data_IF_006467811780
#
_entry.id   IF_006467811780
#
_cell.length_a   1.000
_cell.length_b   1.000
_cell.length_c   1.000
_cell.angle_alpha   90.00
_cell.angle_beta   90.00
_cell.angle_gamma   90.00
#
_symmetry.space_group_name_H-M   'P 1'
#
loop_
_entity.id
_entity.type
_entity.pdbx_description
1 polymer ?
#
# COMPACT_ATOMS: atom_id res chain seq x y z
N UNK A 1 -26.39 33.00 23.95
CA UNK A 1 -26.46 32.32 22.59
C UNK A 1 -26.03 31.05 23.09
N UNK A 2 -26.66 30.10 22.24
CA UNK A 2 -26.86 28.35 22.37
C UNK A 2 -25.21 27.84 21.75
N UNK A 3 -24.50 27.09 22.66
CA UNK A 3 -23.54 26.59 22.58
C UNK A 3 -23.43 24.91 21.77
N UNK A 4 -22.93 24.84 21.47
CA UNK A 4 -22.65 23.65 20.77
C UNK A 4 -22.44 22.35 21.78
N UNK A 5 -22.14 22.95 22.88
CA UNK A 5 -22.23 22.04 24.39
C UNK A 5 -23.62 21.59 25.15
N UNK A 6 -24.42 23.04 24.64
CA UNK A 6 -25.86 22.77 25.11
C UNK A 6 -26.73 22.08 24.39
N UNK A 7 -26.48 21.62 22.78
CA UNK A 7 -27.29 20.56 22.62
C UNK A 7 -27.49 19.60 23.41
N UNK A 8 -28.80 18.70 22.82
CA UNK A 8 -29.41 17.28 23.35
C UNK A 8 -28.16 16.64 22.81
N UNK A 9 -28.31 14.86 22.91
CA UNK A 9 -26.77 14.50 22.67
C UNK A 9 -27.19 13.81 21.68
N UNK A 10 -28.72 13.50 21.38
CA UNK A 10 -29.28 12.85 20.27
C UNK A 10 -28.82 13.90 19.00
N UNK A 11 -29.00 14.93 18.82
CA UNK A 11 -28.81 16.25 17.82
C UNK A 11 -27.15 15.82 17.96
N UNK A 12 -26.52 16.02 19.06
CA UNK A 12 -25.08 16.02 18.19
C UNK A 12 -24.64 14.56 17.62
N UNK A 13 -25.20 13.63 18.18
CA UNK A 13 -24.77 11.90 17.63
C UNK A 13 -24.96 12.11 16.32
N UNK A 14 -26.48 12.98 16.24
CA UNK A 14 -26.59 12.77 14.60
C UNK A 14 -25.09 14.22 13.54
N UNK A 15 -25.18 14.67 14.27
CA UNK A 15 -24.46 15.98 13.77
C UNK A 15 -23.10 15.28 13.66
N UNK A 16 -22.52 14.43 14.22
CA UNK A 16 -21.45 13.86 14.32
C UNK A 16 -21.18 12.53 13.50
N UNK A 17 -22.36 11.80 13.18
CA UNK A 17 -22.53 10.79 11.94
C UNK A 17 -23.06 11.19 10.44
N UNK A 18 -23.32 12.15 10.75
CA UNK A 18 -23.53 13.24 9.23
C UNK A 18 -22.14 13.58 8.84
N UNK A 19 -21.33 13.92 9.63
CA UNK A 19 -20.47 15.06 9.63
C UNK A 19 -18.88 13.95 9.15
N UNK A 20 -19.19 13.16 10.32
CA UNK A 20 -17.97 12.29 10.00
C UNK A 20 -16.39 12.63 10.17
N UNK A 21 -16.57 13.73 10.97
CA UNK A 21 -15.65 14.60 11.42
C UNK A 21 -15.44 14.16 12.75
N UNK A 22 -13.60 13.51 13.00
CA UNK A 22 -13.38 12.97 14.37
C UNK A 22 -12.49 14.75 14.74
N UNK A 23 -12.99 16.08 14.36
CA UNK A 23 -12.51 16.87 15.45
C UNK A 23 -13.56 17.46 16.07
N UNK A 24 -14.67 16.96 16.23
CA UNK A 24 -16.11 17.35 16.66
C UNK A 24 -15.58 16.70 18.04
N UNK A 25 -15.40 15.25 18.38
CA UNK A 25 -15.26 14.78 19.47
C UNK A 25 -13.68 15.93 20.49
N UNK A 26 -13.35 15.85 19.56
CA UNK A 26 -11.70 16.47 20.15
C UNK A 26 -11.79 17.56 20.77
N UNK A 27 -12.55 18.28 20.33
CA UNK A 27 -12.63 19.99 20.38
C UNK A 27 -12.89 20.13 21.94
N UNK A 28 -13.68 19.44 22.81
CA UNK A 28 -14.11 19.54 23.99
C UNK A 28 -14.41 18.16 24.74
N UNK A 29 -13.42 17.98 25.95
CA UNK A 29 -13.78 16.63 26.88
C UNK A 29 -15.11 16.38 27.09
N UNK A 30 -16.57 17.75 27.01
CA UNK A 30 -17.86 17.55 27.43
C UNK A 30 -18.51 16.60 26.15
N UNK A 31 -18.07 16.97 24.80
CA UNK A 31 -18.72 16.55 23.69
C UNK A 31 -18.26 14.75 23.21
N UNK A 32 -16.55 14.72 23.49
CA UNK A 32 -15.91 13.97 23.67
C UNK A 32 -16.86 12.75 24.47
N UNK A 33 -17.40 12.90 25.59
CA UNK A 33 -18.25 12.16 26.83
C UNK A 33 -19.45 11.84 26.08
N UNK A 34 -20.04 12.91 25.43
CA UNK A 34 -21.05 12.50 24.82
C UNK A 34 -21.11 11.79 23.39
N UNK A 35 -20.41 11.69 22.72
CA UNK A 35 -20.20 11.05 21.58
C UNK A 35 -19.66 9.61 21.59
N UNK A 36 -19.04 9.52 23.07
CA UNK A 36 -18.14 8.17 23.11
C UNK A 36 -19.25 6.80 23.53
N UNK A 37 -20.56 6.81 23.45
CA UNK A 37 -21.25 6.11 22.99
C UNK A 37 -20.95 4.56 22.42
N UNK A 38 -21.34 3.91 23.11
CA UNK A 38 -20.32 2.63 22.14
C UNK A 38 -21.49 1.99 21.24
N UNK A 39 -22.64 2.46 21.27
CA UNK A 39 -23.66 2.56 19.84
C UNK A 39 -22.97 3.52 18.87
N UNK A 40 -22.62 4.67 18.63
CA UNK A 40 -22.31 5.74 18.05
C UNK A 40 -20.89 5.19 17.69
N UNK A 41 -19.76 4.91 18.59
CA UNK A 41 -18.56 4.75 18.00
C UNK A 41 -18.54 3.36 17.50
N UNK A 42 -19.20 1.90 17.60
CA UNK A 42 -19.40 1.27 16.70
C UNK A 42 -20.37 1.34 15.12
N UNK A 43 -21.44 2.15 15.33
CA UNK A 43 -21.84 2.88 13.80
C UNK A 43 -20.62 3.96 13.30
N UNK A 44 -20.01 4.61 13.76
CA UNK A 44 -18.88 5.70 13.04
C UNK A 44 -17.85 4.46 12.36
N UNK A 45 -17.39 3.45 13.71
CA UNK A 45 -16.52 2.06 12.94
C UNK A 45 -17.60 1.78 11.87
N UNK A 46 -18.37 0.95 11.96
CA UNK A 46 -19.18 0.79 10.10
C UNK A 46 -18.98 1.42 9.39
N UNK A 47 -19.20 3.28 9.16
CA UNK A 47 -19.16 4.02 8.40
C UNK A 47 -18.15 3.74 7.25
N UNK A 48 -17.02 3.69 8.58
CA UNK A 48 -15.72 4.30 8.03
C UNK A 48 -14.95 3.07 7.92
N UNK A 49 -15.20 1.77 8.08
CA UNK A 49 -14.68 0.70 7.44
C UNK A 49 -15.40 -0.22 6.57
N UNK A 50 -16.52 -1.11 7.42
CA UNK A 50 -17.29 -1.93 6.56
C UNK A 50 -18.40 -1.22 5.17
N UNK A 51 -18.79 -0.07 5.32
CA UNK A 51 -19.28 0.52 4.39
C UNK A 51 -19.08 1.29 3.48
N UNK A 52 -17.50 1.42 3.68
CA UNK A 52 -16.64 1.99 2.45
C UNK A 52 -16.50 1.03 1.14
N UNK A 53 -17.10 -0.11 1.25
CA UNK A 53 -16.96 -1.17 0.30
C UNK A 53 -18.32 -1.56 -0.20
N UNK A 54 -18.23 -1.54 -1.43
CA UNK A 54 -19.68 -2.13 -2.02
C UNK A 54 -19.57 -3.60 -2.02
N UNK A 55 -20.34 -4.44 -1.46
CA UNK A 55 -20.34 -5.85 -0.82
C UNK A 55 -21.68 -6.93 -1.53
N UNK A 56 -21.99 -5.77 -2.59
CA UNK A 56 -22.98 -6.29 -3.48
C UNK A 56 -22.65 -7.06 -4.82
N UNK A 57 -21.34 -6.11 -4.94
CA UNK A 57 -20.61 -6.14 -6.26
C UNK A 57 -19.76 -7.55 -6.21
N UNK A 58 -19.55 -8.34 -7.28
CA UNK A 58 -18.83 -9.08 -7.79
C UNK A 58 -16.93 -8.25 -7.49
N UNK A 59 -16.48 -9.12 -6.31
CA UNK A 59 -14.67 -8.30 -5.91
C UNK A 59 -14.21 -7.87 -6.82
N UNK A 60 -14.04 -8.07 -7.93
CA UNK A 60 -13.44 -7.30 -9.14
C UNK A 60 -13.86 -5.96 -9.18
N UNK A 61 -14.97 -5.98 -9.39
CA UNK A 61 -15.58 -4.24 -9.96
C UNK A 61 -16.50 -3.57 -8.72
N UNK A 62 -15.62 -3.96 -7.27
CA UNK A 62 -16.32 -3.57 -6.10
C UNK A 62 -15.82 -2.00 -5.84
N UNK A 63 -16.78 -1.18 -5.98
CA UNK A 63 -16.57 -0.18 -5.41
C UNK A 63 -15.83 0.24 -3.86
N UNK A 64 -14.81 0.93 -3.74
CA UNK A 64 -14.10 1.13 -2.60
C UNK A 64 -14.03 2.48 -2.33
N UNK A 65 -14.71 2.96 -1.50
CA UNK A 65 -14.25 4.54 -0.98
C UNK A 65 -13.39 5.06 0.74
N UNK A 66 -12.39 3.45 1.03
CA UNK A 66 -12.08 3.71 2.34
C UNK A 66 -10.89 5.20 2.61
N UNK A 67 -11.04 5.46 3.55
CA UNK A 67 -10.36 6.33 4.24
C UNK A 67 -9.00 6.35 5.22
N UNK A 68 -7.85 5.83 4.66
CA UNK A 68 -6.89 4.90 5.31
C UNK A 68 -6.54 6.40 6.51
N UNK A 69 -6.30 7.45 6.20
CA UNK A 69 -6.03 8.47 7.59
C UNK A 69 -7.45 8.27 8.52
N UNK A 70 -8.54 8.80 8.21
CA UNK A 70 -9.80 8.17 9.13
C UNK A 70 -9.42 6.83 9.58
N UNK A 71 -9.33 5.82 9.08
CA UNK A 71 -9.20 4.34 10.12
C UNK A 71 -7.81 4.84 10.74
N UNK A 72 -7.22 5.16 10.10
CA UNK A 72 -6.43 5.01 11.61
C UNK A 72 -6.21 5.98 12.62
N UNK A 73 -6.85 7.26 12.23
CA UNK A 73 -7.42 7.97 13.60
C UNK A 73 -8.28 7.13 14.13
N UNK A 74 -9.38 6.53 13.28
CA UNK A 74 -10.45 5.43 14.71
C UNK A 74 -9.70 4.65 14.84
N UNK A 75 -8.25 3.82 14.40
CA UNK A 75 -7.87 2.51 15.21
C UNK A 75 -6.90 3.41 16.50
N UNK A 76 -5.92 4.41 16.43
CA UNK A 76 -5.99 5.52 17.54
C UNK A 76 -6.93 5.69 18.66
N UNK A 77 -8.01 5.94 18.61
CA UNK A 77 -8.71 6.34 19.86
C UNK A 77 -8.87 4.98 20.76
N UNK A 78 -9.08 5.52 21.98
CA UNK A 78 -8.92 4.97 23.43
C UNK A 78 -9.82 3.60 23.45
N UNK A 79 -11.16 3.65 22.96
CA UNK A 79 -12.11 2.81 22.88
C UNK A 79 -11.68 1.29 21.49
N UNK A 80 -10.84 1.52 21.03
CA UNK A 80 -10.64 0.44 19.45
C UNK A 80 -9.69 -0.61 20.18
N UNK A 81 -9.92 -1.39 21.22
CA UNK A 81 -9.53 -2.12 21.54
C UNK A 81 -10.21 -4.07 21.07
N UNK A 82 -9.20 -4.78 21.16
CA UNK A 82 -9.00 -6.37 20.84
C UNK A 82 -10.97 -6.80 20.73
N UNK A 83 -11.29 -6.38 22.11
CA UNK A 83 -12.97 -6.57 22.13
C UNK A 83 -13.78 -5.88 21.40
N UNK A 84 -13.70 -4.60 21.30
CA UNK A 84 -14.11 -3.87 20.59
C UNK A 84 -14.39 -4.32 19.13
N UNK A 85 -12.93 -4.47 18.58
CA UNK A 85 -12.05 -4.83 16.75
C UNK A 85 -13.37 -6.48 17.09
N UNK A 86 -13.32 -7.85 17.69
CA UNK A 86 -14.23 -8.61 17.44
C UNK A 86 -15.46 -8.28 17.66
N UNK A 87 -16.29 -6.95 18.36
CA UNK A 87 -17.83 -6.81 18.28
C UNK A 87 -17.99 -5.76 17.02
N UNK A 88 -16.92 -5.59 16.05
CA UNK A 88 -16.95 -4.70 14.81
C UNK A 88 -17.21 -6.07 14.18
N UNK A 89 -16.37 -6.92 13.90
CA UNK A 89 -16.28 -8.31 13.34
C UNK A 89 -17.85 -8.78 13.13
N UNK A 90 -18.21 -9.04 15.06
CA UNK A 90 -19.67 -9.84 14.90
C UNK A 90 -20.50 -8.60 13.98
N UNK A 91 -20.90 -7.45 14.38
CA UNK A 91 -21.57 -6.30 13.52
C UNK A 91 -21.37 -6.54 12.05
N UNK A 92 -20.14 -6.09 11.58
CA UNK A 92 -19.90 -6.27 10.18
C UNK A 92 -20.56 -7.88 9.18
N UNK A 93 -20.54 -9.00 10.17
CA UNK A 93 -20.93 -10.21 9.59
C UNK A 93 -22.60 -10.04 9.57
N UNK A 94 -23.16 -9.70 10.64
CA UNK A 94 -24.40 -9.62 10.75
C UNK A 94 -25.43 -8.64 9.51
N UNK A 95 -24.98 -7.40 9.14
CA UNK A 95 -24.13 -6.57 8.41
C UNK A 95 -24.50 -7.28 6.90
N UNK A 96 -23.66 -7.95 6.54
CA UNK A 96 -23.56 -8.92 5.60
C UNK A 96 -24.42 -10.24 5.43
N UNK A 97 -24.88 -10.69 6.42
CA UNK A 97 -26.13 -11.40 5.71
C UNK A 97 -26.96 -10.66 6.12
N UNK A 98 -27.05 -9.59 6.64
CA UNK A 98 -28.75 -9.37 6.00
C UNK A 98 -28.28 -8.83 4.51
N UNK A 99 -27.19 -8.17 3.99
CA UNK A 99 -27.22 -7.77 2.77
C UNK A 99 -27.13 -8.92 1.49
N UNK A 100 -26.97 -9.70 1.99
CA UNK A 100 -26.27 -11.01 1.37
C UNK A 100 -26.40 -12.36 1.67
N UNK A 101 -27.20 -12.70 2.39
CA UNK A 101 -27.28 -13.93 3.31
C UNK A 101 -28.10 -14.65 2.77
N UNK A 102 -29.51 -13.97 2.26
CA UNK A 102 -30.74 -15.17 1.29
C UNK A 102 -29.63 -15.56 -0.11
N UNK A 103 -28.19 -14.89 -0.92
CA UNK A 103 -28.64 -14.82 -2.24
C UNK A 103 -26.97 -16.15 -1.95
N UNK A 104 -26.35 -16.12 -0.61
CA UNK A 104 -25.73 -17.33 -0.16
C UNK A 104 -26.00 -18.97 0.54
N UNK A 105 -26.92 -18.61 1.08
CA UNK A 105 -28.04 -19.83 1.72
C UNK A 105 -27.80 -20.38 0.57
N UNK A 106 -28.20 -20.07 -1.08
CA UNK A 106 -28.75 -20.87 -1.93
C UNK A 106 -27.35 -21.66 -2.79
N UNK A 107 -26.08 -21.12 -1.81
CA UNK A 107 -24.75 -21.47 -2.47
C UNK A 107 -24.47 -22.10 -1.66
N UNK A 108 -24.71 -22.89 -0.43
CA UNK A 108 -24.30 -23.58 0.55
C UNK A 108 -22.92 -23.11 0.98
N UNK A 109 -22.53 -21.71 0.74
CA UNK A 109 -21.46 -20.85 1.28
C UNK A 109 -21.42 -20.43 2.52
N UNK A 110 -20.86 -20.72 3.77
CA UNK A 110 -20.83 -19.97 4.60
C UNK A 110 -19.92 -18.64 4.29
N UNK A 111 -21.04 -17.16 5.38
CA UNK A 111 -20.13 -16.47 5.06
C UNK A 111 -19.15 -16.57 6.84
N UNK A 112 -17.66 -16.46 6.40
CA UNK A 112 -16.75 -16.26 7.39
C UNK A 112 -17.33 -15.15 8.46
N UNK A 113 -17.35 -15.78 9.81
CA UNK A 113 -17.93 -14.85 10.82
C UNK A 113 -16.45 -14.57 11.60
N UNK A 114 -16.60 -14.44 13.82
CA UNK A 114 -15.90 -14.20 14.18
C UNK A 114 -15.10 -15.33 14.78
N UNK A 115 -15.55 -16.31 14.59
CA UNK A 115 -14.88 -17.94 14.83
C UNK A 115 -13.45 -17.88 13.94
N UNK A 116 -13.31 -17.30 12.76
CA UNK A 116 -12.11 -17.41 12.21
C UNK A 116 -10.83 -16.39 12.66
N UNK A 117 -11.38 -15.85 14.03
CA UNK A 117 -10.16 -15.01 14.90
C UNK A 117 -9.62 -16.05 15.61
N UNK A 118 -10.32 -17.13 16.01
CA UNK A 118 -9.58 -18.16 17.21
C UNK A 118 -8.34 -18.81 16.32
N UNK A 119 -7.41 -18.95 17.90
CA UNK A 119 -5.89 -19.04 17.35
C UNK A 119 -5.68 -18.22 16.57
N UNK A 120 -6.07 -17.22 16.19
CA UNK A 120 -5.36 -15.89 15.33
C UNK A 120 -4.59 -16.54 14.04
N UNK A 121 -4.64 -17.21 13.62
CA UNK A 121 -4.36 -17.98 11.47
C UNK A 121 -4.49 -16.74 10.98
N UNK A 122 -3.68 -16.31 10.80
CA UNK A 122 -3.88 -14.93 9.71
C UNK A 122 -4.65 -16.30 8.03
N UNK A 123 -4.19 -17.05 7.38
CA UNK A 123 -5.07 -17.59 6.79
C UNK A 123 -6.06 -18.00 6.69
N UNK A 124 -7.04 -18.34 8.08
CA UNK A 124 -8.00 -18.28 7.96
C UNK A 124 -8.93 -16.61 7.90
N UNK A 125 -8.50 -15.52 9.33
CA UNK A 125 -8.76 -14.40 9.57
C UNK A 125 -9.19 -13.60 8.33
N UNK A 126 -8.23 -13.57 7.03
CA UNK A 126 -7.75 -12.52 6.35
C UNK A 126 -9.06 -13.22 5.20
N UNK A 127 -9.45 -14.27 5.54
CA UNK A 127 -10.05 -14.56 4.38
C UNK A 127 -11.81 -14.20 4.73
N UNK A 128 -11.71 -13.01 5.25
CA UNK A 128 -13.27 -12.39 5.91
C UNK A 128 -13.28 -10.97 4.99
N UNK A 129 -13.49 -11.29 3.51
CA UNK A 129 -13.69 -10.19 2.65
C UNK A 129 -13.99 -8.97 3.15
N UNK A 130 -14.87 -8.10 3.86
CA UNK A 130 -15.72 -7.50 4.18
C UNK A 130 -15.65 -6.16 5.47
N UNK A 131 -14.41 -6.83 5.94
CA UNK A 131 -13.78 -5.97 7.31
C UNK A 131 -13.44 -4.50 6.53
N UNK A 132 -13.36 -4.12 5.47
CA UNK A 132 -13.52 -3.22 4.87
C UNK A 132 -12.09 -2.04 5.02
N UNK A 133 -11.16 -2.56 5.62
CA UNK A 133 -9.54 -1.79 6.11
C UNK A 133 -9.28 -1.34 4.29
N UNK A 134 -8.69 0.10 4.77
CA UNK A 134 -8.13 0.48 3.38
C UNK A 134 -6.46 -0.02 3.47
N UNK A 135 -6.09 0.33 2.34
CA UNK A 135 -4.67 0.21 1.70
C UNK A 135 -4.08 0.77 2.55
N UNK A 136 -2.91 0.82 3.00
CA UNK A 136 -1.80 1.63 3.94
C UNK A 136 -2.34 2.42 5.03
N UNK A 137 -3.45 1.75 5.61
CA UNK A 137 -3.80 2.40 7.13
C UNK A 137 -2.62 2.23 8.23
N UNK A 138 -2.08 3.20 8.40
CA UNK A 138 -1.31 3.23 10.15
C UNK A 138 -1.37 2.59 11.47
N UNK A 139 -0.75 1.87 11.65
CA UNK A 139 -0.95 1.26 12.80
C UNK A 139 -0.64 1.90 13.92
N UNK A 140 -1.60 2.43 15.12
CA UNK A 140 -1.07 3.38 16.14
C UNK A 140 -0.14 3.43 16.74
N UNK A 141 0.66 4.40 17.32
CA UNK A 141 1.47 4.16 18.24
C UNK A 141 1.19 3.24 19.56
N UNK A 142 0.23 3.42 20.22
CA UNK A 142 -0.34 2.79 21.18
C UNK A 142 -0.56 1.58 21.18
N UNK A 143 -0.26 0.88 19.85
CA UNK A 143 -0.23 -1.07 19.64
C UNK A 143 1.17 -1.04 19.31
N UNK A 144 2.22 -0.06 19.36
CA UNK A 144 3.52 -0.33 18.93
C UNK A 144 4.36 -0.52 20.53
N UNK A 145 4.33 -0.23 21.72
CA UNK A 145 5.09 -0.28 22.90
C UNK A 145 4.12 -0.89 23.94
N UNK A 146 4.72 -1.50 24.68
CA UNK A 146 4.23 -2.36 26.31
C UNK A 146 3.25 -1.19 27.13
N UNK A 147 2.37 -1.49 27.96
CA UNK A 147 2.64 -3.34 28.52
C UNK A 147 1.56 -3.90 27.77
N UNK A 148 2.97 -4.90 27.58
CA UNK A 148 1.95 -5.94 26.40
C UNK A 148 1.07 -6.63 27.11
N UNK A 149 -0.45 -6.41 27.09
CA UNK A 149 -1.37 -7.42 26.88
C UNK A 149 -1.94 -8.09 26.39
N UNK A 150 -2.69 -9.37 26.03
CA UNK A 150 -2.70 -10.47 25.76
C UNK A 150 -3.77 -9.68 24.32
N UNK A 151 -4.98 -8.74 24.62
CA UNK A 151 -5.13 -8.43 23.66
C UNK A 151 -4.87 -7.01 22.57
N UNK A 152 -4.28 -6.28 23.69
CA UNK A 152 -3.07 -5.42 22.34
C UNK A 152 -2.44 -6.23 21.80
N UNK A 153 -1.62 -7.23 22.10
CA UNK A 153 -0.45 -8.25 20.66
C UNK A 153 -1.71 -8.90 19.82
N UNK A 154 -2.71 -9.36 20.25
CA UNK A 154 -3.94 -9.99 19.25
C UNK A 154 -4.17 -8.55 18.35
N UNK A 155 -4.61 -7.61 19.08
CA UNK A 155 -5.39 -6.55 17.64
C UNK A 155 -3.70 -5.90 16.52
N UNK A 156 -2.65 -5.67 17.77
CA UNK A 156 -1.64 -5.71 16.52
C UNK A 156 -1.01 -6.73 16.11
N UNK A 157 -0.88 -8.01 16.04
CA UNK A 157 -0.84 -9.24 15.16
C UNK A 157 -2.22 -8.84 14.09
N UNK A 158 -3.66 -8.75 14.02
CA UNK A 158 -4.48 -8.94 13.25
C UNK A 158 -4.36 -8.04 12.57
N UNK A 159 -4.06 -6.44 12.77
CA UNK A 159 -3.69 -5.47 12.05
C UNK A 159 -2.53 -5.46 11.07
N UNK A 160 -1.17 -6.10 11.61
CA UNK A 160 -0.38 -6.30 10.49
C UNK A 160 -0.56 -7.15 9.91
N UNK A 161 -1.77 -8.53 10.18
CA UNK A 161 -1.74 -9.33 9.12
C UNK A 161 -2.95 -8.58 7.77
N UNK A 162 -3.51 -7.85 8.15
CA UNK A 162 -4.91 -6.79 7.56
C UNK A 162 -3.99 -5.86 6.61
N UNK A 163 -2.63 -5.77 6.52
CA UNK A 163 -1.43 -4.96 5.74
C UNK A 163 -1.73 -3.66 6.41
N UNK A 164 -1.82 -3.56 7.70
CA UNK A 164 -1.19 -2.19 8.75
C UNK A 164 0.17 -2.04 8.52
N UNK A 165 0.54 -0.41 8.58
CA UNK A 165 1.63 -0.16 7.65
C UNK A 165 2.13 0.87 9.24
N UNK A 166 3.77 1.37 9.40
CA UNK A 166 4.03 2.13 9.92
C UNK A 166 4.54 3.45 9.64
N UNK A 167 3.88 4.52 9.58
CA UNK A 167 4.59 5.81 9.35
C UNK A 167 5.86 6.15 9.92
N UNK A 168 6.74 5.81 9.28
CA UNK A 168 8.15 6.11 9.10
C UNK A 168 8.44 7.58 9.33
N UNK A 169 7.82 8.67 8.17
CA UNK A 169 8.61 9.88 8.01
C UNK A 169 7.51 10.44 8.49
N UNK A 170 6.22 10.50 9.01
CA UNK A 170 5.66 11.61 9.53
C UNK A 170 5.57 12.03 11.08
N UNK A 171 5.95 10.43 11.86
CA UNK A 171 5.91 10.16 13.23
C UNK A 171 6.86 9.17 14.01
N UNK A 172 6.97 9.64 15.02
CA UNK A 172 7.54 8.57 15.91
C UNK A 172 7.19 7.34 16.34
N UNK A 173 6.06 6.38 15.46
CA UNK A 173 5.79 5.42 15.60
C UNK A 173 6.91 4.37 15.40
N UNK A 174 7.82 4.46 14.18
CA UNK A 174 9.22 4.03 14.02
C UNK A 174 9.97 3.55 15.50
N UNK A 175 10.56 4.49 15.83
CA UNK A 175 11.24 4.57 17.27
C UNK A 175 10.38 3.58 18.18
N UNK A 176 9.37 4.25 18.39
CA UNK A 176 8.13 3.54 19.65
C UNK A 176 8.13 2.03 19.45
N UNK A 177 8.30 1.67 17.90
CA UNK A 177 8.15 0.17 17.45
C UNK A 177 9.74 -0.55 18.08
N UNK A 178 10.50 0.19 17.85
CA UNK A 178 12.02 -0.29 17.95
C UNK A 178 12.07 -0.73 19.96
N UNK A 179 11.35 0.75 20.29
CA UNK A 179 11.31 0.29 22.02
C UNK A 179 10.70 -0.76 22.61
N UNK A 180 9.13 -0.98 22.03
CA UNK A 180 8.33 -1.82 22.14
C UNK A 180 8.51 -3.24 21.79
N UNK A 181 9.04 -3.40 20.79
CA UNK A 181 9.84 -4.97 20.51
C UNK A 181 10.54 -5.44 21.77
N UNK A 182 12.12 -4.77 22.20
CA UNK A 182 12.44 -4.95 23.28
C UNK A 182 11.54 -5.20 24.56
N UNK A 183 10.81 -4.20 24.65
CA UNK A 183 9.63 -5.15 25.44
C UNK A 183 9.16 -5.49 25.52
N UNK A 184 8.91 -6.25 24.20
CA UNK A 184 7.86 -7.83 23.67
C UNK A 184 8.93 -8.73 24.39
N UNK A 185 10.25 -8.80 23.44
CA UNK A 185 11.45 -9.81 24.12
C UNK A 185 11.64 -10.25 25.17
N UNK A 186 11.30 -8.61 26.38
CA UNK A 186 11.26 -9.08 27.88
C UNK A 186 9.88 -9.71 28.05
N UNK A 187 9.16 -9.27 27.77
CA UNK A 187 7.87 -9.60 28.45
C UNK A 187 7.53 -11.41 28.34
N UNK A 188 8.45 -12.01 27.16
CA UNK A 188 8.45 -13.03 26.52
C UNK A 188 7.06 -12.86 25.45
N UNK A 189 6.00 -11.93 25.20
CA UNK A 189 5.16 -11.99 24.18
C UNK A 189 5.41 -12.16 22.52
N UNK A 190 5.77 -13.33 22.55
CA UNK A 190 5.65 -13.89 21.06
C UNK A 190 4.76 -13.40 19.89
N UNK A 191 3.67 -13.17 20.27
CA UNK A 191 2.89 -12.48 19.56
C UNK A 191 2.70 -11.12 19.07
N UNK A 192 3.28 -9.98 19.68
CA UNK A 192 4.21 -8.83 19.64
C UNK A 192 5.33 -8.87 19.11
N UNK A 193 6.06 -9.88 19.31
CA UNK A 193 7.83 -9.66 18.55
C UNK A 193 6.26 -10.31 17.12
N UNK A 194 6.41 -11.44 16.56
CA UNK A 194 5.95 -11.47 15.25
C UNK A 194 5.39 -10.40 14.44
N UNK A 195 4.61 -9.87 15.02
CA UNK A 195 3.67 -8.31 14.34
C UNK A 195 4.82 -7.21 13.89
N UNK A 196 5.37 -6.97 15.19
CA UNK A 196 6.80 -6.09 15.47
C UNK A 196 7.82 -6.41 14.61
N UNK A 197 8.29 -7.23 14.42
CA UNK A 197 9.47 -8.09 13.44
C UNK A 197 8.75 -7.97 11.95
N UNK A 198 7.88 -8.17 11.82
CA UNK A 198 7.20 -7.79 9.67
C UNK A 198 7.21 -6.41 10.05
N UNK A 199 6.67 -5.56 10.68
CA UNK A 199 6.99 -4.49 10.78
C UNK A 199 8.26 -3.45 10.50
N UNK A 200 8.83 -3.70 11.45
CA UNK A 200 10.54 -3.14 11.40
C UNK A 200 11.24 -4.17 10.59
N UNK A 201 11.29 -5.30 10.02
CA UNK A 201 11.87 -6.16 8.92
C UNK A 201 11.46 -4.89 8.12
N UNK A 202 9.96 -4.60 7.71
CA UNK A 202 10.03 -4.32 5.86
C UNK A 202 10.76 -2.62 5.72
N UNK A 203 11.09 -2.10 6.89
CA UNK A 203 12.08 -1.10 7.48
C UNK A 203 13.70 -1.09 7.07
N UNK A 204 13.71 -2.28 7.18
CA UNK A 204 15.16 -2.81 7.48
C UNK A 204 15.54 -2.37 9.13
N UNK A 205 14.68 -1.92 10.16
CA UNK A 205 15.04 -2.18 11.51
C UNK A 205 15.34 -2.84 12.41
N UNK A 206 15.93 -4.32 11.30
CA UNK A 206 16.38 -5.07 12.61
C UNK A 206 17.69 -5.06 12.89
N UNK A 207 18.10 -5.04 13.89
CA UNK A 207 19.65 -5.12 13.68
C UNK A 207 20.72 -6.20 14.70
N UNK A 208 21.80 -6.04 14.61
CA UNK A 208 22.66 -7.33 15.33
C UNK A 208 22.34 -7.10 17.06
N UNK A 209 22.08 -5.68 17.26
CA UNK A 209 22.16 -5.37 18.62
C UNK A 209 20.53 -5.86 19.20
N UNK A 210 19.83 -5.92 18.34
CA UNK A 210 18.23 -6.32 18.95
C UNK A 210 18.60 -8.18 18.78
N UNK A 211 19.10 -8.61 17.71
CA UNK A 211 19.67 -10.72 18.20
C UNK A 211 19.97 -10.95 19.69
N UNK A 212 21.21 -9.70 20.01
CA UNK A 212 22.26 -9.75 21.15
C UNK A 212 21.16 -9.99 22.56
N UNK A 213 20.23 -8.72 22.11
CA UNK A 213 19.39 -8.50 22.87
C UNK A 213 18.27 -9.08 23.28
N UNK A 214 17.82 -10.01 22.25
CA UNK A 214 16.98 -11.35 22.58
C UNK A 214 17.55 -12.44 23.37
N UNK A 215 19.25 -12.42 22.68
CA UNK A 215 19.45 -13.75 23.05
C UNK A 215 20.46 -13.80 24.54
N UNK A 216 20.83 -12.97 24.56
CA UNK A 216 21.86 -12.71 25.90
C UNK A 216 21.06 -11.93 26.83
N UNK A 217 19.87 -11.34 26.41
CA UNK A 217 19.05 -10.70 27.82
C UNK A 217 17.82 -10.85 28.06
N UNK A 218 17.74 -11.63 27.08
CA UNK A 218 15.74 -11.72 26.95
C UNK A 218 16.25 -13.18 27.06
N UNK A 219 17.25 -14.15 27.26
CA UNK A 219 17.30 -15.99 27.99
C UNK A 219 17.29 -16.58 26.54
N UNK A 220 16.73 -15.83 25.01
CA UNK A 220 16.95 -16.73 23.76
C UNK A 220 16.01 -17.69 23.78
N UNK A 221 14.48 -17.02 23.44
CA UNK A 221 13.18 -17.63 23.69
C UNK A 221 13.28 -18.04 21.35
N UNK A 222 13.98 -19.40 21.64
CA UNK A 222 13.69 -19.62 19.96
C UNK A 222 12.32 -19.31 19.05
N UNK A 223 11.21 -19.06 19.25
CA UNK A 223 10.89 -18.63 18.21
C UNK A 223 10.69 -17.28 18.80
N UNK A 224 10.86 -16.64 19.56
CA UNK A 224 10.88 -15.02 19.22
C UNK A 224 12.27 -14.87 18.04
N UNK A 225 13.52 -15.33 18.52
CA UNK A 225 14.50 -15.22 17.87
C UNK A 225 14.10 -16.17 16.02
N UNK A 226 13.51 -16.89 15.88
CA UNK A 226 12.78 -17.32 15.03
C UNK A 226 12.29 -16.37 13.78
N UNK A 227 11.15 -15.76 14.34
CA UNK A 227 10.27 -14.17 13.99
C UNK A 227 11.53 -13.83 14.07
N UNK A 228 12.46 -12.91 13.99
CA UNK A 228 13.26 -11.88 13.91
C UNK A 228 14.37 -12.27 12.96
N UNK A 229 15.05 -13.64 13.04
CA UNK A 229 15.93 -14.04 11.92
C UNK A 229 15.41 -14.14 10.74
N UNK A 230 14.07 -14.64 10.62
CA UNK A 230 13.12 -14.76 9.16
C UNK A 230 12.48 -13.39 8.91
N UNK A 231 12.48 -12.29 9.60
CA UNK A 231 12.12 -10.83 8.76
C UNK A 231 13.33 -10.23 8.67
N UNK A 232 14.38 -10.62 9.56
CA UNK A 232 16.22 -10.18 8.67
C UNK A 232 16.97 -10.91 8.11
N UNK A 233 16.51 -12.07 7.44
CA UNK A 233 17.10 -12.72 6.13
C UNK A 233 16.36 -11.99 5.10
N UNK A 234 15.43 -11.87 5.02
CA UNK A 234 14.51 -11.70 3.82
C UNK A 234 14.77 -10.29 3.04
N UNK A 235 15.29 -9.68 4.13
CA UNK A 235 16.08 -8.30 3.26
C UNK A 235 17.41 -8.11 3.18
N UNK A 236 18.07 -8.86 3.89
CA UNK A 236 19.71 -8.77 4.00
C UNK A 236 20.30 -8.90 2.75
N UNK A 237 19.90 -8.98 1.46
CA UNK A 237 19.96 -9.16 0.40
C UNK A 237 20.85 -7.10 -0.03
N UNK A 238 19.67 -6.64 0.03
CA UNK A 238 19.73 -5.17 0.12
C UNK A 238 20.50 -4.10 0.56
N UNK A 239 21.35 -4.72 1.38
CA UNK A 239 22.18 -3.72 2.33
C UNK A 239 21.74 -3.01 3.76
N UNK A 240 22.69 -3.20 4.71
CA UNK A 240 23.52 -2.81 5.68
C UNK A 240 24.27 -3.20 6.22
N UNK A 241 25.34 -2.61 6.94
CA UNK A 241 26.42 -2.91 7.66
C UNK A 241 26.00 -2.88 9.39
N UNK A 242 24.75 -2.87 9.63
CA UNK A 242 23.89 -2.82 10.81
C UNK A 242 23.42 -4.09 11.23
N UNK A 243 23.58 -5.54 10.57
CA UNK A 243 22.74 -7.08 10.98
C UNK A 243 24.25 -7.41 10.43
N UNK A 244 24.69 -8.55 11.25
CA UNK A 244 25.50 -9.71 10.81
C UNK A 244 25.35 -10.89 11.91
N UNK A 245 24.76 -11.74 11.20
CA UNK A 245 24.54 -13.04 11.44
C UNK A 245 25.96 -13.61 11.83
N UNK A 246 26.88 -13.11 11.60
CA UNK A 246 28.42 -14.08 12.01
C UNK A 246 29.07 -13.36 13.17
N UNK A 247 28.08 -12.67 13.79
CA UNK A 247 28.72 -11.62 15.27
C UNK A 247 29.27 -12.74 16.53
N UNK A 248 30.54 -12.12 16.49
CA UNK A 248 31.42 -13.10 17.72
C UNK A 248 30.47 -13.43 18.69
N UNK A 249 29.89 -12.31 18.82
CA UNK A 249 29.11 -12.30 20.51
C UNK A 249 27.82 -13.30 20.77
N UNK A 250 27.05 -13.42 19.64
CA UNK A 250 26.22 -14.42 19.34
C UNK A 250 26.97 -15.70 19.59
N UNK A 251 27.65 -15.95 18.60
CA UNK A 251 28.33 -17.33 18.36
C UNK A 251 29.26 -17.67 20.00
N UNK A 252 29.83 -16.99 20.58
CA UNK A 252 30.42 -17.04 21.65
C UNK A 252 29.26 -17.54 22.67
N UNK A 253 28.44 -16.99 22.99
CA UNK A 253 26.80 -17.08 23.61
C UNK A 253 26.70 -18.68 23.04
N UNK A 254 26.42 -18.92 21.97
CA UNK A 254 25.71 -20.20 21.66
C UNK A 254 27.21 -21.32 21.43
N UNK A 255 27.66 -21.18 21.70
CA UNK A 255 29.06 -22.26 22.20
C UNK A 255 29.35 -22.99 23.63
N UNK A 256 28.10 -21.74 24.58
CA UNK A 256 28.65 -22.34 25.63
C UNK A 256 27.50 -22.78 26.58
N UNK A 257 26.49 -22.46 25.67
CA UNK A 257 24.74 -22.90 25.78
C UNK A 257 24.12 -23.94 25.57
N UNK A 258 25.35 -25.22 25.02
CA UNK A 258 24.15 -26.70 24.49
C UNK A 258 23.35 -26.69 23.54
N UNK A 259 22.74 -27.05 23.87
CA UNK A 259 21.55 -27.74 22.92
C UNK A 259 20.58 -26.32 22.13
N UNK A 260 20.57 -25.68 22.65
CA UNK A 260 19.95 -23.82 22.65
C UNK A 260 20.85 -22.97 22.17
N UNK A 261 21.60 -23.18 22.25
CA UNK A 261 23.34 -22.47 21.46
C UNK A 261 23.38 -23.35 19.85
N UNK A 262 23.47 -24.78 19.62
CA UNK A 262 23.04 -25.48 18.78
C UNK A 262 22.23 -24.91 17.99
N UNK A 263 20.94 -24.85 18.13
CA UNK A 263 19.81 -24.45 17.49
C UNK A 263 19.69 -22.93 17.00
N UNK A 264 20.34 -22.54 17.93
CA UNK A 264 20.65 -20.61 17.71
C UNK A 264 21.97 -20.73 16.51
N UNK A 265 23.04 -21.53 16.42
CA UNK A 265 24.10 -21.63 15.21
C UNK A 265 23.37 -22.23 14.19
N UNK A 266 22.45 -23.10 14.16
CA UNK A 266 21.52 -23.87 12.90
C UNK A 266 20.42 -22.93 12.48
N UNK A 267 19.85 -21.61 13.50
CA UNK A 267 18.99 -20.68 12.60
C UNK A 267 20.29 -19.76 12.23
N UNK A 268 21.04 -19.11 12.76
CA UNK A 268 21.91 -18.54 11.98
C UNK A 268 22.58 -18.42 10.80
N UNK A 269 23.29 -19.45 10.83
CA UNK A 269 23.87 -20.51 9.27
C UNK A 269 22.62 -20.29 8.34
N UNK A 270 21.60 -20.51 8.68
CA UNK A 270 20.07 -20.83 7.88
C UNK A 270 20.36 -19.12 7.28
N UNK A 271 20.04 -18.58 8.13
CA UNK A 271 19.49 -17.15 7.57
C UNK A 271 20.42 -16.25 6.98
N UNK A 272 22.07 -16.37 7.53
CA UNK A 272 22.80 -16.40 6.44
C UNK A 272 22.63 -16.29 4.94
N UNK A 273 23.04 -17.17 4.68
CA UNK A 273 22.68 -18.34 3.31
C UNK A 273 20.91 -18.12 2.86
N UNK A 274 19.85 -16.89 3.37
CA UNK A 274 18.85 -16.98 3.13
C UNK A 274 17.99 -18.31 3.08
N UNK A 275 18.14 -19.51 3.62
CA UNK A 275 17.43 -20.50 3.43
C UNK A 275 16.30 -21.16 5.03
N UNK A 276 16.28 -19.87 5.56
CA UNK A 276 15.80 -20.29 7.34
C UNK A 276 14.22 -19.94 6.81
N UNK A 277 13.76 -21.46 6.78
CA UNK A 277 12.41 -21.58 6.56
C UNK A 277 11.69 -21.13 7.99
N UNK A 278 10.33 -20.35 7.85
CA UNK A 278 9.75 -20.43 8.79
C UNK A 278 9.41 -21.38 9.67
N UNK A 279 8.68 -22.54 9.05
CA UNK A 279 8.28 -23.90 10.02
C UNK A 279 9.29 -24.93 9.47
N UNK A 280 10.14 -25.69 10.52
CA UNK A 280 10.87 -26.59 10.34
C UNK A 280 10.00 -28.25 9.90
N UNK A 281 10.83 -29.01 9.01
CA UNK A 281 10.05 -30.00 8.68
C UNK A 281 10.18 -31.06 9.65
N UNK A 282 10.68 -30.80 10.74
CA UNK A 282 11.39 -32.23 11.99
C UNK A 282 10.66 -31.01 13.21
N UNK A 283 9.88 -29.82 13.40
CA UNK A 283 8.88 -29.36 14.41
C UNK A 283 7.73 -29.71 14.65
N UNK A 284 7.73 -30.94 15.28
CA UNK A 284 6.66 -31.70 15.58
C UNK A 284 5.54 -30.97 16.71
N UNK A 285 5.42 -29.86 16.73
CA UNK A 285 4.84 -29.17 17.70
C UNK A 285 4.63 -27.69 16.67
N UNK A 286 5.00 -27.42 15.35
CA UNK A 286 5.01 -26.04 14.93
C UNK A 286 3.63 -25.07 15.20
N UNK A 287 2.04 -26.00 15.45
CA UNK A 287 1.32 -25.43 15.93
C UNK A 287 1.06 -24.69 17.46
N UNK A 288 2.45 -24.68 17.89
CA UNK A 288 2.72 -23.67 19.51
C UNK A 288 3.43 -22.49 19.22
N UNK A 289 4.12 -22.68 17.42
CA UNK A 289 4.46 -21.45 17.22
C UNK A 289 3.85 -20.58 16.38
N UNK A 290 3.47 -19.09 17.13
CA UNK A 290 2.80 -17.98 16.33
C UNK A 290 3.11 -17.75 15.23
N UNK A 291 2.06 -17.93 14.56
CA UNK A 291 1.81 -17.70 12.60
C UNK A 291 2.72 -16.47 12.19
N UNK A 292 3.65 -17.17 10.97
CA UNK A 292 3.53 -15.39 10.60
C UNK A 292 3.06 -14.92 9.85
N UNK A 293 3.03 -13.56 10.56
CA UNK A 293 1.29 -12.85 9.99
C UNK A 293 1.27 -12.52 8.67
N UNK A 294 1.62 -12.54 7.57
CA UNK A 294 1.54 -12.15 6.13
C UNK A 294 1.65 -13.69 5.32
N UNK A 295 1.00 -14.35 5.81
CA UNK A 295 1.64 -15.73 4.95
C UNK A 295 0.02 -16.18 3.75
N UNK A 296 -0.71 -15.35 3.50
CA UNK A 296 -2.21 -15.45 2.82
C UNK A 296 -2.31 -14.63 1.68
N UNK A 297 -1.17 -13.44 1.30
CA UNK A 297 -1.18 -12.98 0.14
C UNK A 297 -0.81 -12.86 -1.06
N UNK A 298 -0.84 -14.66 -1.45
CA UNK A 298 -0.23 -15.28 -2.52
C UNK A 298 -0.84 -15.62 -3.34
N UNK A 299 -2.47 -15.40 -3.40
CA UNK A 299 -3.43 -15.75 -4.28
C UNK A 299 -4.63 -14.73 -5.14
N UNK A 300 -4.00 -13.29 -5.07
CA UNK A 300 -4.74 -12.22 -5.53
C UNK A 300 -3.86 -11.55 -7.00
N UNK A 301 -4.55 -11.18 -8.16
CA UNK A 301 -4.06 -10.80 -9.42
C UNK A 301 -3.70 -9.19 -9.30
N UNK A 302 -3.17 -8.93 -8.13
CA UNK A 302 -3.45 -7.12 -7.93
C UNK A 302 -2.58 -6.37 -6.88
N UNK A 303 -1.93 -7.14 -6.26
CA UNK A 303 -0.97 -6.94 -4.84
C UNK A 303 0.52 -7.05 -5.40
N UNK A 304 0.71 -5.79 -6.45
CA UNK A 304 1.88 -5.55 -7.35
C UNK A 304 2.22 -4.66 -6.46
N UNK A 305 3.26 -4.61 -5.10
CA UNK A 305 4.23 -3.84 -4.66
C UNK A 305 4.45 -4.68 -3.06
N UNK A 306 5.80 -4.95 -3.15
CA UNK A 306 6.55 -5.24 -2.00
C UNK A 306 7.05 -6.42 -1.54
N UNK A 307 6.51 -7.55 -1.73
CA UNK A 307 6.81 -8.71 -1.61
C UNK A 307 6.66 -10.44 -2.88
N UNK A 308 7.63 -9.88 -3.51
CA UNK A 308 7.37 -11.11 -5.06
C UNK A 308 8.35 -12.41 -4.67
N UNK A 309 8.68 -12.53 -3.32
CA UNK A 309 9.96 -13.51 -2.93
C UNK A 309 9.39 -14.48 -2.10
N UNK A 310 8.43 -14.34 -1.91
CA UNK A 310 7.49 -15.38 -0.96
C UNK A 310 6.58 -16.24 -1.63
N UNK A 311 6.62 -16.14 -3.13
CA UNK A 311 5.64 -16.95 -3.82
C UNK A 311 6.45 -18.67 -4.38
N UNK A 312 7.21 -18.74 -4.25
CA UNK A 312 8.51 -19.83 -4.27
C UNK A 312 8.42 -20.71 -3.09
N UNK A 313 7.86 -20.41 -2.10
CA UNK A 313 8.69 -21.27 -0.62
C UNK A 313 7.62 -21.69 -0.14
N UNK A 314 6.15 -21.33 0.02
CA UNK A 314 5.46 -21.52 0.86
C UNK A 314 4.36 -22.50 0.39
N UNK A 315 3.80 -24.00 0.69
CA UNK A 315 2.92 -25.08 0.22
C UNK A 315 2.86 -25.57 -1.31
N UNK A 316 3.20 -26.52 -0.80
CA UNK A 316 2.66 -28.02 -1.36
C UNK A 316 3.32 -29.18 -0.58
N UNK A 317 1.99 -29.55 0.31
CA UNK A 317 2.19 -31.05 0.76
C UNK A 317 1.53 -32.06 -0.43
N UNK A 318 2.43 -32.34 -0.69
CA UNK A 318 2.92 -33.58 -1.59
C UNK A 318 4.01 -33.77 -2.69
N UNK A 319 4.69 -34.67 -2.33
CA UNK A 319 6.01 -35.45 -3.16
C UNK A 319 5.45 -35.72 -4.45
N UNK A 320 4.54 -36.43 -4.82
CA UNK A 320 3.97 -37.65 -5.64
C UNK A 320 3.60 -37.14 -6.70
N UNK A 321 3.05 -36.21 -7.38
CA UNK A 321 1.97 -36.18 -8.20
C UNK A 321 2.60 -34.93 -9.24
N UNK A 322 4.30 -34.95 -9.73
CA UNK A 322 4.62 -34.23 -10.91
C UNK A 322 5.60 -35.02 -11.80
N UNK A 323 5.26 -36.29 -11.55
CA UNK A 323 6.04 -37.22 -12.35
C UNK A 323 5.34 -37.65 -13.87
N UNK A 324 3.79 -36.95 -13.83
CA UNK A 324 2.80 -36.95 -15.35
C UNK A 324 2.72 -36.12 -16.18
N UNK A 325 3.68 -34.75 -15.72
CA UNK A 325 3.36 -33.59 -16.95
C UNK A 325 4.97 -32.56 -17.00
N UNK A 326 6.17 -33.93 -17.45
CA UNK A 326 7.51 -33.90 -17.87
C UNK A 326 7.54 -34.72 -19.35
N UNK A 327 6.72 -34.51 -20.73
CA UNK A 327 6.91 -34.93 -21.18
C UNK A 327 6.22 -33.62 -22.88
N UNK A 328 6.60 -33.01 -22.82
CA UNK A 328 6.19 -31.98 -23.89
C UNK A 328 7.06 -30.67 -24.05
N UNK A 329 8.63 -30.74 -23.79
CA UNK A 329 9.42 -29.22 -24.42
C UNK A 329 9.54 -29.68 -26.19
N UNK A 330 8.28 -28.43 -26.08
CA UNK A 330 8.35 -27.67 -26.95
C UNK A 330 9.44 -26.65 -26.55
N UNK A 331 10.50 -26.53 -27.54
CA UNK A 331 11.51 -25.16 -26.59
C UNK A 331 11.03 -24.18 -27.61
N UNK A 332 10.24 -23.20 -27.06
CA UNK A 332 10.17 -21.89 -27.44
C UNK A 332 11.54 -21.16 -26.96
N UNK A 333 11.90 -20.52 -28.01
CA UNK A 333 13.49 -19.90 -27.87
C UNK A 333 12.81 -18.76 -27.12
N UNK A 334 13.13 -18.37 -26.01
CA UNK A 334 13.22 -17.38 -25.44
C UNK A 334 13.94 -16.41 -26.19
N UNK A 335 13.11 -15.32 -26.73
CA UNK A 335 13.85 -13.94 -27.28
C UNK A 335 13.99 -13.48 -26.23
N UNK A 336 15.64 -12.61 -26.92
CA UNK A 336 16.28 -11.87 -26.34
C UNK A 336 15.57 -10.49 -25.39
N UNK A 337 15.55 -10.60 -24.72
CA UNK A 337 14.87 -9.29 -23.54
C UNK A 337 15.81 -8.44 -23.68
N UNK A 338 15.15 -7.36 -24.81
CA UNK A 338 15.73 -6.32 -24.40
C UNK A 338 15.63 -5.22 -23.29
N UNK A 339 16.33 -5.27 -22.32
CA UNK A 339 16.50 -4.40 -21.33
C UNK A 339 16.60 -2.78 -21.64
N UNK A 340 15.62 -2.34 -21.81
CA UNK A 340 15.33 -0.75 -22.19
C UNK A 340 15.51 -0.13 -20.87
N UNK A 341 16.64 0.74 -20.72
CA UNK A 341 16.77 1.41 -19.58
C UNK A 341 16.04 2.46 -19.39
N UNK A 342 15.39 2.35 -18.36
CA UNK A 342 14.36 4.36 -18.10
C UNK A 342 14.58 5.49 -19.02
N UNK A 343 13.98 5.73 -19.47
CA UNK A 343 14.34 6.65 -20.33
C UNK A 343 13.39 7.69 -19.40
N UNK A 344 14.52 8.33 -18.94
CA UNK A 344 14.35 9.68 -17.92
C UNK A 344 14.35 11.12 -19.02
N UNK A 345 13.28 11.69 -18.78
CA UNK A 345 13.38 13.19 -19.44
C UNK A 345 14.54 14.34 -18.41
N UNK A 346 15.54 14.50 -18.97
CA UNK A 346 16.55 15.05 -18.28
C UNK A 346 16.40 16.77 -19.12
N UNK A 347 16.70 17.60 -17.94
CA UNK A 347 16.70 19.30 -18.30
C UNK A 347 18.15 19.04 -19.14
N UNK A 348 17.76 19.58 -20.24
CA UNK A 348 18.77 19.41 -20.80
C UNK A 348 18.70 20.75 -21.85
N UNK A 349 19.60 21.84 -22.60
CA UNK A 349 19.24 22.46 -23.45
C UNK A 349 19.03 21.94 -24.89
N UNK A 350 17.86 22.74 -25.80
CA UNK A 350 17.24 22.21 -26.39
C UNK A 350 16.20 21.55 -26.36
N UNK A 351 15.13 20.93 -24.73
CA UNK A 351 14.31 20.27 -24.79
C UNK A 351 12.86 21.27 -24.26
N UNK A 352 12.04 20.93 -25.34
CA UNK A 352 11.04 21.61 -25.29
C UNK A 352 10.03 21.37 -24.19
N UNK A 353 9.56 22.61 -23.38
CA UNK A 353 9.00 22.43 -22.27
C UNK A 353 7.72 22.89 -22.10
N UNK A 354 6.53 22.89 -21.29
CA UNK A 354 4.91 23.17 -21.52
C UNK A 354 5.41 23.55 -19.77
N UNK A 355 4.29 24.86 -19.87
CA UNK A 355 4.04 25.74 -18.46
C UNK A 355 2.56 25.36 -18.16
N UNK A 356 2.79 24.69 -16.85
CA UNK A 356 1.73 24.45 -16.66
C UNK A 356 0.68 25.53 -15.97
N UNK A 357 1.39 26.82 -15.15
CA UNK A 357 0.85 27.74 -14.78
C UNK A 357 1.27 28.98 -14.94
N UNK A 358 0.37 30.22 -14.76
CA UNK A 358 0.92 32.00 -14.83
C UNK A 358 0.39 31.75 -16.36
N UNK A 359 1.08 33.33 -16.52
CA UNK A 359 0.36 33.83 -18.12
C UNK A 359 0.45 32.98 -19.61
N UNK A 360 1.72 32.22 -19.43
CA UNK A 360 1.62 31.30 -20.49
C UNK A 360 1.60 30.09 -20.06
N UNK A 361 0.55 29.60 -19.61
CA UNK A 361 0.08 28.30 -19.14
C UNK A 361 -0.20 27.74 -20.90
N UNK A 362 -0.17 26.41 -21.03
CA UNK A 362 -0.26 25.36 -22.04
C UNK A 362 0.22 26.14 -23.14
N UNK A 363 1.46 27.21 -22.81
CA UNK A 363 2.36 27.31 -23.91
C UNK A 363 3.55 26.33 -24.51
N UNK A 364 4.39 26.34 -25.33
CA UNK A 364 5.51 25.67 -25.48
C UNK A 364 6.41 26.45 -25.43
N UNK A 365 7.50 26.37 -25.03
CA UNK A 365 8.90 26.84 -25.20
C UNK A 365 10.08 26.21 -24.93
N UNK A 366 11.18 26.04 -25.47
CA UNK A 366 12.63 25.81 -25.53
C UNK A 366 13.98 25.98 -24.51
N UNK A 367 14.20 25.38 -23.64
CA UNK A 367 15.26 25.38 -23.02
C UNK A 367 16.60 25.71 -23.32
N UNK A 368 16.90 26.88 -23.30
CA UNK A 368 18.01 27.61 -24.13
C UNK A 368 18.91 27.62 -23.19
N UNK A 369 19.47 28.14 -21.85
CA UNK A 369 19.88 27.88 -20.89
C UNK A 369 19.55 27.35 -19.51
N UNK A 370 19.78 26.87 -18.79
CA UNK A 370 19.93 26.16 -17.31
C UNK A 370 20.83 27.44 -16.45
N UNK A 371 20.32 28.13 -16.02
CA UNK A 371 20.59 29.03 -15.13
C UNK A 371 21.01 28.37 -13.61
N UNK A 372 20.88 27.39 -12.92
CA UNK A 372 20.49 26.76 -11.37
C UNK A 372 20.15 25.46 -11.44
N UNK A 373 19.93 24.83 -10.60
CA UNK A 373 18.64 23.48 -10.53
C UNK A 373 17.70 24.03 -10.40
N UNK A 374 17.17 25.25 -9.82
CA UNK A 374 16.24 25.62 -9.70
C UNK A 374 15.53 26.14 -11.36
N UNK A 375 16.03 26.84 -11.81
CA UNK A 375 15.79 27.62 -12.78
C UNK A 375 16.24 27.69 -14.51
N UNK A 376 15.85 28.09 -15.30
CA UNK A 376 15.67 27.73 -16.45
C UNK A 376 15.47 28.88 -17.42
N UNK A 377 16.34 28.91 -18.26
CA UNK A 377 16.30 30.30 -19.50
C UNK A 377 15.18 29.90 -20.39
N UNK A 378 14.44 30.10 -20.63
CA UNK A 378 13.09 29.78 -21.83
C UNK A 378 12.82 30.56 -23.25
N UNK A 379 13.09 30.51 -24.21
CA UNK A 379 12.14 31.08 -25.10
C UNK A 379 11.38 30.19 -26.32
N UNK A 380 10.09 30.41 -26.63
CA UNK A 380 9.17 30.07 -27.51
C UNK A 380 8.79 30.70 -28.53
N UNK A 381 9.26 30.17 -29.79
CA UNK A 381 9.10 31.69 -30.98
C UNK A 381 7.96 31.53 -31.43
N UNK A 382 6.94 30.36 -31.49
CA UNK A 382 5.64 29.77 -31.92
C UNK A 382 4.50 31.00 -31.76
N UNK A 383 4.78 30.96 -33.29
CA UNK A 383 3.44 32.16 -34.09
C UNK A 383 2.49 32.35 -33.43
N UNK A 384 1.92 31.23 -33.01
CA UNK A 384 0.20 31.41 -32.50
C UNK A 384 0.14 31.97 -30.82
N UNK A 385 1.16 31.11 -30.28
CA UNK A 385 1.50 31.37 -28.92
C UNK A 385 2.56 32.11 -28.43
N UNK A 386 3.10 32.75 -28.99
CA UNK A 386 4.62 33.82 -28.50
C UNK A 386 4.88 33.39 -27.18
N UNK A 387 6.28 33.22 -26.53
CA UNK A 387 6.63 32.94 -25.08
C UNK A 387 8.03 34.16 -25.47
N UNK A 388 8.04 35.27 -24.86
CA UNK A 388 9.26 36.00 -24.63
C UNK A 388 10.50 35.24 -24.09
N UNK A 389 11.48 35.50 -24.41
CA UNK A 389 12.51 34.92 -23.86
C UNK A 389 12.76 35.53 -22.32
N UNK A 390 12.59 34.47 -21.11
CA UNK A 390 13.12 34.90 -19.95
C UNK A 390 13.40 33.68 -18.82
N UNK A 391 13.64 34.43 -18.14
CA UNK A 391 13.59 33.16 -16.99
C UNK A 391 12.80 32.27 -16.59
N UNK A 392 12.74 31.33 -15.82
CA UNK A 392 11.52 30.21 -15.29
C UNK A 392 12.02 29.74 -14.06
N UNK A 393 11.05 29.39 -13.22
CA UNK A 393 11.71 27.74 -12.21
C UNK A 393 10.76 26.93 -13.35
N UNK A 394 11.71 25.47 -12.99
CA UNK A 394 11.48 24.31 -13.05
C UNK A 394 10.79 23.74 -12.83
N UNK A 395 9.98 24.45 -11.38
CA UNK A 395 8.58 23.63 -11.09
C UNK A 395 7.42 23.89 -11.55
N UNK A 396 7.54 25.40 -12.00
CA UNK A 396 6.31 25.60 -13.33
C UNK A 396 6.13 24.86 -14.86
N UNK A 397 7.20 23.84 -14.92
CA UNK A 397 7.52 23.83 -16.15
C UNK A 397 7.32 22.57 -16.17
N UNK A 398 6.56 21.43 -17.11
CA UNK A 398 6.71 20.50 -17.79
C UNK A 398 7.31 19.72 -18.70
N UNK A 399 8.49 19.05 -18.54
CA UNK A 399 9.41 18.31 -19.53
C UNK A 399 8.38 17.65 -20.59
N UNK A 400 8.30 18.10 -22.20
CA UNK A 400 7.72 17.02 -22.73
C UNK A 400 9.39 16.04 -23.55
N UNK A 401 8.10 14.88 -24.43
CA UNK A 401 9.82 14.34 -24.83
C UNK A 401 10.70 14.55 -26.02
N UNK A 402 9.99 15.94 -26.61
CA UNK A 402 10.55 16.52 -28.25
C UNK A 402 11.87 16.85 -27.42
N UNK A 403 13.03 17.53 -27.49
CA UNK A 403 14.19 17.67 -27.91
C UNK A 403 14.93 18.50 -29.29
N UNK A 404 15.27 19.58 -29.90
CA UNK A 404 15.47 20.04 -30.56
C UNK A 404 16.91 19.92 -30.21
N UNK A 405 17.70 18.56 -31.54
CA UNK A 405 18.49 18.30 -31.61
C UNK A 405 19.82 19.34 -31.48
N UNK A 406 20.63 19.51 -30.87
CA UNK A 406 22.16 20.06 -31.00
C UNK A 406 21.81 21.47 -31.14
N UNK A 407 20.99 22.01 -30.23
CA UNK A 407 21.16 23.83 -29.96
C UNK A 407 21.71 24.19 -28.97
N UNK A 408 22.86 24.97 -29.70
CA UNK A 408 23.75 26.13 -28.57
C UNK A 408 23.44 26.17 -27.71
N UNK A 409 24.02 26.24 -26.63
CA UNK A 409 23.74 27.01 -25.27
C UNK A 409 23.45 28.10 -25.37
N UNK A 410 22.76 28.91 -25.26
CA UNK A 410 22.47 30.85 -25.02
C UNK A 410 22.10 31.15 -26.72
N UNK A 411 21.43 30.26 -27.57
CA UNK A 411 21.38 30.61 -28.78
C UNK A 411 20.39 31.88 -28.66
N UNK A 412 20.81 32.60 -29.62
CA UNK A 412 19.67 33.93 -30.10
C UNK A 412 18.28 33.62 -30.20
N UNK A 413 17.22 34.11 -30.54
CA UNK A 413 15.81 34.10 -30.52
C UNK A 413 15.43 33.28 -31.92
N UNK A 414 16.45 34.72 -32.80
CA UNK A 414 15.77 34.34 -34.27
C UNK A 414 16.77 32.31 -34.44
N UNK A 415 17.95 32.07 -33.83
CA UNK A 415 18.36 30.96 -34.41
C UNK A 415 17.34 29.85 -33.91
N UNK A 416 16.72 30.18 -32.68
CA UNK A 416 15.73 29.09 -31.96
C UNK A 416 14.67 29.20 -32.43
N UNK A 417 13.92 29.82 -33.75
CA UNK A 417 12.90 30.18 -34.61
C UNK A 417 13.37 28.96 -35.21
N UNK A 418 14.24 29.27 -35.84
CA UNK A 418 14.72 28.39 -37.65
C UNK A 418 14.89 27.26 -36.77
N UNK A 419 15.31 26.81 -35.70
CA UNK A 419 15.39 25.47 -34.91
C UNK A 419 14.22 24.80 -34.76
N UNK A 420 13.56 25.84 -34.47
CA UNK A 420 12.05 25.32 -34.14
C UNK A 420 10.87 25.23 -35.02
N UNK A 421 11.26 25.65 -36.41
CA UNK A 421 10.56 25.72 -37.74
C UNK A 421 11.19 24.01 -38.27
N UNK A 422 12.93 23.81 -38.14
CA UNK A 422 13.56 22.93 -39.07
C UNK A 422 12.68 21.58 -38.25
N UNK A 423 12.89 21.27 -36.98
CA UNK A 423 12.34 20.59 -36.04
C UNK A 423 10.66 20.16 -36.13
N UNK A 424 9.70 20.87 -36.41
CA UNK A 424 8.93 20.78 -36.61
C UNK A 424 8.30 20.28 -35.43
N UNK A 425 8.35 21.00 -34.43
CA UNK A 425 7.97 21.19 -32.80
C UNK A 425 6.70 21.26 -32.56
N UNK A 426 5.97 22.36 -32.65
CA UNK A 426 4.43 22.70 -32.99
C UNK A 426 4.07 21.38 -33.39
N UNK A 427 4.33 20.96 -34.89
CA UNK A 427 3.43 19.88 -35.42
C UNK A 427 3.58 18.62 -34.44
N UNK A 428 4.46 18.35 -33.99
CA UNK A 428 5.17 17.05 -32.88
C UNK A 428 4.38 17.07 -31.89
N UNK A 429 3.90 18.13 -31.52
CA UNK A 429 3.87 18.54 -30.27
C UNK A 429 1.97 18.43 -30.36
N UNK A 430 1.36 18.80 -31.24
CA UNK A 430 -0.09 18.85 -31.82
C UNK A 430 -0.58 17.58 -31.80
N UNK A 431 0.24 16.68 -33.18
CA UNK A 431 0.02 15.28 -32.88
C UNK A 431 0.26 14.55 -31.91
N UNK A 432 0.67 15.02 -30.83
CA UNK A 432 0.96 14.04 -29.11
C UNK A 432 -0.23 13.94 -28.81
N UNK A 433 -0.09 12.37 -28.30
CA UNK A 433 -1.39 11.98 -27.18
C UNK A 433 -1.73 12.78 -25.65
N UNK A 434 -0.66 13.56 -25.62
CA UNK A 434 -0.83 15.04 -25.00
C UNK A 434 -1.58 16.08 -25.07
N UNK A 435 -0.90 16.43 -26.11
CA UNK A 435 -1.91 17.73 -26.78
C UNK A 435 -3.18 17.42 -27.38
N UNK A 436 -3.53 16.04 -27.91
CA UNK A 436 -4.96 15.69 -28.07
C UNK A 436 -5.98 15.62 -26.79
N UNK A 437 -5.17 15.03 -25.25
CA UNK A 437 -6.09 14.81 -24.77
C UNK A 437 -6.36 16.05 -23.91
N UNK A 438 -5.35 17.10 -23.89
CA UNK A 438 -5.38 18.83 -23.73
C UNK A 438 -6.92 19.28 -24.54
N UNK A 439 -6.87 19.04 -25.63
CA UNK A 439 -7.54 19.63 -26.69
C UNK A 439 -9.00 19.41 -26.50
N UNK A 440 -9.15 17.78 -25.86
CA UNK A 440 -10.62 16.65 -25.90
C UNK A 440 -10.78 17.59 -24.27
N UNK A 441 -10.16 17.57 -23.29
CA UNK A 441 -10.43 18.18 -21.91
C UNK A 441 -10.70 20.02 -21.92
N UNK A 442 -9.95 20.69 -22.60
CA UNK A 442 -10.38 22.10 -23.26
C UNK A 442 -11.79 21.81 -24.17
N UNK A 443 -12.05 20.99 -25.04
CA UNK A 443 -13.57 21.46 -25.90
C UNK A 443 -14.51 20.80 -24.60
N UNK A 444 -14.53 19.86 -23.98
CA UNK A 444 -15.24 18.89 -22.73
C UNK A 444 -15.63 20.47 -21.70
N UNK A 445 -15.14 21.13 -21.39
CA UNK A 445 -15.14 22.46 -20.86
C UNK A 445 -15.98 23.39 -21.75
N UNK A 446 -15.68 23.78 -22.65
CA UNK A 446 -16.15 24.70 -23.24
C UNK A 446 -17.58 24.03 -23.93
N UNK A 447 -18.40 22.91 -23.54
CA UNK A 447 -19.65 22.04 -23.84
C UNK A 447 -20.66 23.13 -23.54
N UNK A 448 -21.58 23.75 -24.18
CA UNK A 448 -23.23 23.82 -23.53
C UNK A 448 -23.81 22.87 -23.41
N UNK A 449 -24.99 22.93 -22.56
CA UNK A 449 -25.63 21.97 -22.40
C UNK A 449 -26.62 21.20 -23.49
N UNK A 450 -26.58 21.40 -24.15
CA UNK A 450 -27.58 21.16 -25.36
C UNK A 450 -26.13 19.91 -26.35
N UNK A 451 -24.79 20.63 -26.54
CA UNK A 451 -23.71 19.81 -26.78
C UNK A 451 -23.72 18.69 -25.68
N UNK A 452 -23.70 18.68 -24.36
CA UNK A 452 -23.44 17.40 -23.18
C UNK A 452 -24.52 16.85 -23.93
N UNK A 453 -25.76 16.90 -23.67
CA UNK A 453 -27.02 15.98 -24.22
C UNK A 453 -26.67 14.82 -25.35
N UNK A 454 -26.35 16.57 -26.56
CA UNK A 454 -25.73 15.25 -27.60
C UNK A 454 -24.04 14.09 -27.15
N UNK A 455 -23.61 14.23 -26.48
CA UNK A 455 -22.64 13.47 -26.09
C UNK A 455 -22.30 12.19 -25.46
N UNK A 456 -24.13 12.64 -24.57
CA UNK A 456 -24.73 11.82 -23.77
C UNK A 456 -25.41 10.63 -24.34
N UNK A 457 -26.03 11.01 -25.50
CA UNK A 457 -26.91 10.35 -26.67
C UNK A 457 -25.89 9.43 -27.05
N UNK A 458 -24.39 9.85 -27.93
CA UNK A 458 -23.78 9.10 -28.34
C UNK A 458 -22.87 8.18 -27.65
N UNK A 459 -22.92 8.50 -26.30
CA UNK A 459 -22.72 7.60 -25.27
C UNK A 459 -23.50 6.33 -25.00
N UNK A 460 -24.59 6.96 -24.70
CA UNK A 460 -25.30 5.56 -24.89
C UNK A 460 -25.72 4.41 -25.69
N UNK A 461 -25.68 4.86 -27.37
CA UNK A 461 -25.25 4.52 -28.12
C UNK A 461 -23.95 3.64 -28.76
N UNK A 462 -23.40 4.18 -28.07
CA UNK A 462 -21.93 3.31 -28.13
C UNK A 462 -21.85 2.45 -27.17
N UNK A 463 -21.88 2.13 -26.13
CA UNK A 463 -22.44 1.30 -24.78
C UNK A 463 -23.15 0.41 -25.35
N UNK A 464 -24.59 0.48 -26.16
CA UNK A 464 -25.47 -0.23 -26.47
C UNK A 464 -24.67 -1.48 -27.37
N UNK A 465 -23.94 -1.06 -28.59
CA UNK A 465 -23.45 -1.67 -29.29
C UNK A 465 -22.13 -2.58 -29.13
N UNK A 466 -21.52 -2.16 -27.78
CA UNK A 466 -20.22 -2.54 -27.98
C UNK A 466 -20.75 -3.56 -26.76
N UNK A 467 -21.77 -3.79 -25.98
CA UNK A 467 -22.50 -4.89 -25.56
C UNK A 467 -23.14 -5.78 -26.33
N UNK A 468 -23.69 -5.24 -27.37
CA UNK A 468 -23.75 -6.17 -28.24
C UNK A 468 -23.11 -7.06 -28.87
N UNK A 469 -21.89 -6.88 -29.37
CA UNK A 469 -20.58 -7.38 -29.95
C UNK A 469 -20.26 -7.88 -28.50
N UNK A 470 -19.97 -7.74 -27.51
CA UNK A 470 -19.35 -8.01 -26.15
C UNK A 470 -20.59 -9.74 -26.09
N UNK A 471 -21.90 -8.58 -25.92
CA UNK A 471 -22.63 -10.59 -25.76
C UNK A 471 -22.57 -11.63 -26.78
N UNK A 472 -22.28 -11.17 -28.43
CA UNK A 472 -21.95 -11.95 -29.24
C UNK A 472 -20.70 -12.88 -28.92
N UNK A 473 -19.65 -12.38 -28.61
CA UNK A 473 -18.12 -13.02 -28.43
C UNK A 473 -18.13 -13.76 -27.13
N UNK A 474 -19.11 -13.88 -26.22
CA UNK A 474 -19.40 -14.38 -24.67
C UNK A 474 -19.75 -15.42 -25.47
N UNK A 475 -20.95 -15.55 -26.30
CA UNK A 475 -21.82 -16.51 -26.66
C UNK A 475 -21.02 -17.40 -27.68
N UNK A 476 -20.30 -16.87 -28.50
CA UNK A 476 -18.86 -17.68 -29.00
C UNK A 476 -18.26 -18.50 -28.60
N UNK A 477 -17.41 -17.80 -27.60
CA UNK A 477 -16.75 -18.14 -26.41
C UNK A 477 -17.01 -19.44 -25.68
N UNK A 478 -18.73 -19.39 -25.58
CA UNK A 478 -19.05 -20.57 -24.30
C UNK A 478 -19.54 -21.89 -25.40
N UNK A 479 -19.60 -21.33 -26.86
CA UNK A 479 -19.96 -22.93 -27.65
C UNK A 479 -18.43 -23.57 -28.19
#
# INVERSE_FOLDING_TARGET
MPTLDGLPVELLEIIFLHSMNMALPRCSHSLGKKLSSRTITMEFTMRSFFHTVDHRTVHRDREVTSDAALQSDILSCRFFTYDFFLAYVRRAHEAMIQLRGKAWASTGVVIPDVSYFDGLWPFKFTKIPYLGFAHGFAIPEKLLHGPWTEGKASLLYVLVSLTGEIDWEGSTAGEVAKTGIREAMREGNERAVAALAVLLGVSKGITTEMLQYAVMECGCNLNIVRHLLFNAQILAAETSNSLNFLDPALWAWAGVNGTKGEMLKDMLKRADVFELEFYFEDDADWTKIVSFPRASLVHGPGAALGFSIVSNIAFTPDKNITNDLISDHTTDEMGDAEITTSAWRLVEVGRVVLFNEGQYEGRLAAIVEIIDHKRVLVDGPSEKAPVPRQEVALAKLSLTPIVIPKLPRASGVGHVAKKWEENKVQQKFDESAWAKKRAAMQKRRGLNDFERFKVMKMRKQARFEVQKTFAKIRASAKA
#
